data_IF_495665793316
#
_entry.id   IF_495665793316
#
_cell.length_a   1.000
_cell.length_b   1.000
_cell.length_c   1.000
_cell.angle_alpha   90.00
_cell.angle_beta   90.00
_cell.angle_gamma   90.00
#
_symmetry.space_group_name_H-M   'P 1'
#
loop_
_entity.id
_entity.type
_entity.pdbx_description
1 polymer ?
#
# COMPACT_ATOMS: atom_id res chain seq x y z
N UNK A 1 23.30 -13.55 -45.41
CA UNK A 1 23.97 -15.56 -45.08
C UNK A 1 23.58 -15.50 -44.55
N UNK A 2 22.05 -15.50 -43.47
CA UNK A 2 21.44 -17.09 -43.14
C UNK A 2 21.86 -17.34 -41.77
N UNK A 3 20.79 -16.87 -41.28
CA UNK A 3 19.20 -17.28 -40.33
C UNK A 3 20.13 -19.31 -39.71
N UNK A 4 19.18 -18.84 -38.78
CA UNK A 4 18.88 -20.12 -37.83
C UNK A 4 17.72 -19.98 -36.53
N UNK A 5 16.61 -19.79 -36.63
CA UNK A 5 15.41 -19.57 -35.86
C UNK A 5 15.39 -20.73 -35.52
N UNK A 6 15.09 -21.15 -34.37
CA UNK A 6 14.64 -22.80 -33.80
C UNK A 6 13.07 -22.21 -33.48
N UNK A 7 12.23 -22.90 -33.93
CA UNK A 7 11.13 -22.85 -33.33
C UNK A 7 10.56 -24.58 -33.50
N UNK A 8 10.11 -25.41 -32.12
CA UNK A 8 8.65 -26.58 -32.21
C UNK A 8 8.01 -26.03 -31.25
N UNK A 9 6.52 -26.43 -32.29
CA UNK A 9 5.62 -26.48 -31.60
C UNK A 9 4.96 -28.06 -30.89
N UNK A 10 4.12 -28.52 -30.17
CA UNK A 10 2.61 -28.68 -30.00
C UNK A 10 3.21 -30.50 -29.72
N UNK A 11 2.29 -31.29 -28.91
CA UNK A 11 1.00 -30.82 -28.57
C UNK A 11 0.44 -31.77 -27.61
N UNK A 12 -0.69 -31.47 -26.96
CA UNK A 12 -1.53 -32.15 -26.19
C UNK A 12 -1.55 -33.52 -25.02
N UNK A 13 -2.17 -33.14 -23.84
CA UNK A 13 -2.37 -34.26 -23.27
C UNK A 13 -2.99 -33.81 -21.71
N UNK A 14 -4.69 -33.82 -22.16
CA UNK A 14 -5.47 -33.73 -20.64
C UNK A 14 -5.82 -33.82 -19.96
N UNK A 15 -5.84 -33.46 -18.70
CA UNK A 15 -7.10 -33.91 -17.20
C UNK A 15 -7.62 -32.96 -16.96
N UNK A 16 -9.36 -32.36 -17.19
CA UNK A 16 -10.03 -31.97 -16.35
C UNK A 16 -10.27 -31.76 -15.15
N UNK A 17 -10.58 -32.02 -13.81
CA UNK A 17 -11.42 -31.70 -12.99
C UNK A 17 -11.95 -30.48 -12.86
N UNK A 18 -13.46 -30.48 -13.52
CA UNK A 18 -14.39 -29.31 -13.00
C UNK A 18 -15.31 -30.11 -11.55
N UNK A 19 -14.88 -29.11 -10.74
CA UNK A 19 -15.92 -29.06 -9.94
C UNK A 19 -15.68 -27.01 -9.40
N UNK A 20 -16.79 -26.27 -9.54
CA UNK A 20 -16.74 -25.48 -9.12
C UNK A 20 -17.10 -25.42 -7.81
N UNK A 21 -16.98 -24.85 -6.55
CA UNK A 21 -17.51 -24.76 -5.79
C UNK A 21 -18.02 -23.30 -5.67
N UNK A 22 -19.23 -23.36 -5.91
CA UNK A 22 -19.35 -21.65 -6.00
C UNK A 22 -19.87 -21.02 -4.29
N UNK A 23 -18.77 -20.18 -3.85
CA UNK A 23 -18.48 -19.86 -2.84
C UNK A 23 -19.35 -18.57 -3.22
N UNK A 24 -20.55 -18.44 -3.00
CA UNK A 24 -21.37 -17.62 -2.82
C UNK A 24 -20.93 -16.17 -2.34
N UNK A 25 -21.36 -15.28 -2.87
CA UNK A 25 -20.79 -13.83 -2.70
C UNK A 25 -20.78 -13.26 -1.64
N UNK A 26 -19.51 -13.75 -0.75
CA UNK A 26 -19.85 -12.51 0.35
C UNK A 26 -18.33 -11.87 -0.19
N UNK A 27 -18.70 -10.46 0.07
CA UNK A 27 -17.94 -9.38 -0.86
C UNK A 27 -16.67 -9.45 0.22
N UNK A 28 -15.50 -9.81 -0.13
CA UNK A 28 -14.50 -10.18 0.67
C UNK A 28 -14.08 -9.03 1.56
N UNK A 29 -14.42 -9.62 2.76
CA UNK A 29 -13.79 -9.13 3.90
C UNK A 29 -12.43 -9.35 3.85
N UNK A 30 -11.08 -8.58 4.25
CA UNK A 30 -9.92 -9.31 4.32
C UNK A 30 -10.04 -9.99 5.75
N UNK A 31 -9.73 -11.45 5.28
CA UNK A 31 -9.66 -12.27 7.14
C UNK A 31 -8.13 -12.36 7.12
N UNK A 32 -8.41 -11.80 8.16
CA UNK A 32 -6.87 -11.29 9.36
C UNK A 32 -6.68 -13.03 9.97
N UNK A 33 -5.82 -13.43 9.72
CA UNK A 33 -5.24 -14.98 10.66
C UNK A 33 -4.15 -14.00 11.49
N UNK A 34 -4.34 -14.61 12.90
CA UNK A 34 -3.10 -13.86 13.90
C UNK A 34 -3.52 -15.22 14.88
N UNK A 35 -1.84 -14.90 15.56
CA UNK A 35 -2.02 -16.03 16.09
C UNK A 35 -1.91 -15.32 17.91
N UNK A 36 -2.93 -16.04 18.58
CA UNK A 36 -3.04 -15.69 20.22
C UNK A 36 -2.68 -16.97 21.01
N UNK A 37 -2.08 -17.12 22.14
CA UNK A 37 -1.57 -17.87 22.74
C UNK A 37 -1.45 -19.55 22.12
N UNK A 38 -0.48 -19.05 21.17
CA UNK A 38 0.19 -19.89 20.13
C UNK A 38 -0.29 -20.74 19.34
N UNK A 39 -1.90 -19.94 19.13
CA UNK A 39 -2.71 -21.00 18.03
C UNK A 39 -3.04 -19.76 17.52
N UNK A 40 -3.31 -20.70 16.02
CA UNK A 40 -4.19 -19.85 14.81
C UNK A 40 -5.05 -19.64 14.86
N UNK A 41 -5.80 -18.70 14.76
CA UNK A 41 -7.16 -18.22 14.91
C UNK A 41 -7.50 -16.89 13.92
N UNK A 42 -9.20 -17.19 13.41
CA UNK A 42 -9.49 -16.13 12.51
C UNK A 42 -9.62 -14.73 13.28
N UNK A 43 -9.23 -14.04 13.05
CA UNK A 43 -9.17 -12.46 13.80
C UNK A 43 -10.34 -11.58 12.91
N UNK A 44 -11.29 -11.09 13.72
CA UNK A 44 -12.24 -10.26 12.57
C UNK A 44 -11.64 -8.68 13.32
N UNK A 45 -11.25 -7.97 12.08
CA UNK A 45 -10.96 -6.71 12.28
C UNK A 45 -12.27 -5.66 13.06
N UNK A 46 -12.00 -5.09 13.85
CA UNK A 46 -13.11 -3.91 14.14
C UNK A 46 -12.49 -2.50 14.46
N UNK A 47 -13.61 -1.71 14.76
CA UNK A 47 -12.96 -0.03 15.41
C UNK A 47 -11.79 -0.19 16.67
N UNK A 48 -11.90 -1.64 17.55
CA UNK A 48 -11.21 -1.47 18.49
C UNK A 48 -9.46 -2.17 17.88
N UNK A 49 -9.62 -2.88 17.29
CA UNK A 49 -7.98 -3.17 17.17
C UNK A 49 -7.78 -2.71 15.56
N UNK A 50 -8.58 -2.01 14.57
CA UNK A 50 -7.99 -1.36 13.47
C UNK A 50 -6.98 -0.88 13.48
N UNK A 51 -6.80 0.36 14.31
CA UNK A 51 -4.84 0.88 14.34
C UNK A 51 -3.85 0.27 14.53
N UNK A 52 -3.68 -1.14 15.47
CA UNK A 52 -3.15 -2.09 15.32
C UNK A 52 -2.74 -2.90 14.36
N UNK A 53 -3.71 -2.90 13.21
CA UNK A 53 -3.46 -3.53 12.00
C UNK A 53 -2.95 -2.84 10.95
N UNK A 54 -3.29 -1.08 10.91
CA UNK A 54 -3.25 -0.32 10.30
C UNK A 54 -1.32 -0.11 10.45
N UNK A 55 -0.83 -0.49 11.67
CA UNK A 55 0.32 -0.45 12.28
C UNK A 55 1.52 -1.38 12.07
N UNK A 56 0.73 -2.65 12.42
CA UNK A 56 1.77 -3.73 11.79
C UNK A 56 2.85 -3.97 10.79
N UNK A 57 3.71 -4.39 11.14
CA UNK A 57 5.42 -4.23 10.67
C UNK A 57 4.58 -4.69 9.03
N UNK A 58 3.59 -5.96 8.73
CA UNK A 58 3.90 -6.64 7.63
C UNK A 58 2.89 -5.69 6.56
N UNK A 59 2.26 -4.18 7.46
CA UNK A 59 1.09 -3.53 6.37
C UNK A 59 2.39 -2.68 6.05
N UNK A 60 2.70 -2.24 7.03
CA UNK A 60 3.81 -1.17 6.66
C UNK A 60 4.81 -1.27 5.92
N UNK A 61 5.62 -2.42 5.73
CA UNK A 61 6.23 -2.61 4.86
C UNK A 61 5.42 -2.62 3.25
N UNK A 62 4.20 -3.17 3.49
CA UNK A 62 3.32 -3.43 2.22
C UNK A 62 2.94 -1.86 1.46
N UNK A 63 2.77 -1.11 2.44
CA UNK A 63 2.57 0.32 2.57
C UNK A 63 3.85 1.18 1.92
N UNK A 64 5.14 1.16 2.25
CA UNK A 64 6.56 1.97 1.80
C UNK A 64 6.60 1.16 0.72
N UNK A 65 6.50 -0.41 0.13
CA UNK A 65 6.66 -0.18 -1.65
C UNK A 65 5.63 0.49 -2.26
N UNK A 66 4.34 0.27 -1.91
CA UNK A 66 3.87 1.05 -2.66
C UNK A 66 3.81 2.58 -2.57
N UNK A 67 4.10 3.36 -2.00
CA UNK A 67 4.42 4.87 -2.12
C UNK A 67 5.71 4.81 -2.63
N UNK A 68 6.92 4.29 -2.50
CA UNK A 68 8.09 4.17 -3.52
C UNK A 68 7.71 3.88 -5.12
N UNK A 69 6.69 2.98 -4.85
CA UNK A 69 6.30 2.68 -6.63
C UNK A 69 5.40 3.76 -7.26
N UNK A 70 4.40 4.35 -6.38
CA UNK A 70 3.91 5.69 -7.16
C UNK A 70 4.78 6.64 -7.27
N UNK A 71 6.09 6.52 -6.38
CA UNK A 71 6.49 7.94 -6.77
C UNK A 71 5.96 8.94 -6.52
N UNK A 72 6.58 10.24 -7.08
CA UNK A 72 6.57 11.87 -6.80
C UNK A 72 6.97 12.92 -6.36
N UNK A 73 6.45 13.86 -6.33
CA UNK A 73 7.63 15.02 -5.55
C UNK A 73 6.74 14.90 -4.18
N UNK A 74 7.86 15.57 -3.38
CA UNK A 74 8.03 15.97 -2.11
C UNK A 74 6.69 17.15 -1.59
N UNK A 75 6.17 17.11 -0.22
CA UNK A 75 4.86 17.77 0.76
C UNK A 75 5.77 19.01 0.28
N UNK A 76 5.42 20.17 1.29
CA UNK A 76 6.32 21.29 1.60
C UNK A 76 7.36 21.41 2.25
N UNK A 77 7.66 20.15 3.10
CA UNK A 77 8.68 20.00 3.57
C UNK A 77 9.91 19.62 2.89
N UNK A 78 10.05 19.88 1.35
CA UNK A 78 10.42 19.28 0.12
C UNK A 78 11.10 18.04 0.74
N UNK A 79 10.99 16.88 1.44
CA UNK A 79 11.90 15.84 1.61
C UNK A 79 11.08 14.90 0.57
N UNK A 80 12.61 14.61 -0.26
CA UNK A 80 12.16 13.80 -1.58
C UNK A 80 11.54 12.04 -1.26
N UNK A 81 11.24 11.47 -2.35
CA UNK A 81 10.76 9.88 -1.91
C UNK A 81 11.84 9.25 -2.00
N UNK A 82 13.69 10.11 -1.92
CA UNK A 82 14.59 9.03 -1.84
C UNK A 82 15.04 8.47 -0.68
N UNK A 83 14.58 9.82 0.33
CA UNK A 83 14.65 10.12 2.16
C UNK A 83 13.66 9.66 2.64
N UNK A 84 12.85 9.06 2.53
CA UNK A 84 11.71 8.20 3.20
C UNK A 84 12.45 7.58 3.93
N UNK A 85 12.97 6.35 2.96
CA UNK A 85 13.84 5.28 4.16
C UNK A 85 14.72 5.65 5.39
N UNK A 86 15.62 6.28 4.58
CA UNK A 86 16.65 7.14 5.68
C UNK A 86 15.26 7.68 7.07
N UNK A 87 14.60 8.63 6.65
CA UNK A 87 13.35 9.31 7.43
C UNK A 87 13.09 8.27 8.76
N UNK A 88 12.48 6.97 7.80
CA UNK A 88 11.53 6.28 8.67
C UNK A 88 12.88 5.36 9.60
N UNK A 89 14.03 4.80 9.19
CA UNK A 89 14.97 4.52 9.91
C UNK A 89 15.34 5.13 11.32
N UNK A 90 14.74 6.43 11.02
CA UNK A 90 15.50 7.22 12.04
C UNK A 90 14.23 7.54 12.87
N UNK A 91 13.37 7.97 12.88
CA UNK A 91 12.17 8.12 13.09
C UNK A 91 10.84 7.12 13.47
N UNK A 92 10.77 6.22 12.71
CA UNK A 92 9.73 5.21 13.16
C UNK A 92 9.22 4.97 14.00
N UNK A 93 9.86 5.11 16.02
CA UNK A 93 9.60 4.74 16.52
C UNK A 93 8.70 5.75 17.21
N UNK A 94 8.98 7.44 17.19
CA UNK A 94 8.89 8.76 17.39
C UNK A 94 7.55 8.50 16.46
N UNK A 95 6.83 8.28 15.31
CA UNK A 95 6.23 8.34 14.48
C UNK A 95 4.90 7.56 14.70
N UNK A 96 5.23 6.00 15.19
CA UNK A 96 4.55 5.29 15.24
C UNK A 96 3.90 5.21 16.96
N UNK A 97 4.58 5.85 17.95
CA UNK A 97 4.22 6.19 19.17
C UNK A 97 3.11 7.56 19.25
N UNK A 98 3.93 8.69 18.31
CA UNK A 98 2.77 9.87 17.76
C UNK A 98 1.25 9.21 17.11
N UNK A 99 1.37 8.50 16.10
CA UNK A 99 -0.07 7.63 15.77
C UNK A 99 -1.15 6.97 17.04
N UNK A 100 -0.07 6.30 17.75
CA UNK A 100 -0.71 5.76 18.92
C UNK A 100 -1.39 6.72 19.69
N UNK A 101 -0.53 7.42 20.54
CA UNK A 101 -0.92 8.67 20.65
C UNK A 101 -2.13 9.50 20.31
N UNK A 102 -2.70 9.84 19.30
CA UNK A 102 -3.19 10.92 18.39
C UNK A 102 -3.04 11.57 18.19
N UNK A 103 -1.34 12.23 18.43
CA UNK A 103 -0.82 13.40 18.77
C UNK A 103 -0.07 13.31 16.83
N UNK A 104 -0.07 12.54 16.17
CA UNK A 104 0.86 12.92 15.17
C UNK A 104 0.43 13.90 14.17
N UNK A 105 0.77 15.08 14.18
CA UNK A 105 0.47 15.77 13.56
C UNK A 105 0.40 16.27 11.63
N UNK A 106 -0.36 15.84 11.29
CA UNK A 106 -0.37 15.86 9.36
C UNK A 106 0.49 17.15 9.14
N UNK A 107 1.47 17.47 7.90
CA UNK A 107 1.39 18.53 7.40
C UNK A 107 0.46 19.38 6.57
N UNK A 108 0.61 20.40 6.18
CA UNK A 108 -0.24 20.96 4.87
C UNK A 108 0.01 20.86 4.02
N UNK A 109 -1.07 20.45 2.94
CA UNK A 109 -0.49 19.62 1.15
C UNK A 109 -0.25 20.76 1.00
N UNK A 110 1.09 20.52 0.04
CA UNK A 110 1.69 21.43 -0.88
C UNK A 110 0.62 21.89 -2.39
N UNK A 111 0.44 23.11 -2.87
CA UNK A 111 -0.72 23.45 -3.69
C UNK A 111 0.42 23.67 -5.37
N UNK A 112 -0.16 22.54 -5.88
CA UNK A 112 0.18 22.61 -7.78
C UNK A 112 -1.06 22.92 -8.13
N UNK A 113 -0.98 23.65 -9.98
CA UNK A 113 -1.66 23.42 -10.52
C UNK A 113 -1.27 22.46 -11.94
N UNK A 114 -2.03 21.74 -12.43
CA UNK A 114 -1.67 21.07 -13.36
C UNK A 114 -2.55 21.96 -14.63
N UNK A 115 -2.18 22.22 -15.67
CA UNK A 115 -3.12 22.41 -16.89
C UNK A 115 -3.92 21.04 -17.39
N UNK A 116 -4.79 21.43 -18.20
CA UNK A 116 -5.73 20.72 -18.87
C UNK A 116 -5.61 21.24 -20.18
N UNK A 117 -6.37 20.09 -21.37
CA UNK A 117 -5.79 20.68 -22.69
C UNK A 117 -7.14 21.83 -23.09
N UNK A 118 -8.22 22.39 -22.22
CA UNK A 118 -8.96 23.39 -22.29
C UNK A 118 -9.00 24.50 -21.76
N UNK A 119 -7.44 24.90 -21.38
CA UNK A 119 -7.16 25.88 -20.50
C UNK A 119 -7.26 26.29 -19.36
N UNK A 120 -7.99 25.40 -18.83
CA UNK A 120 -8.15 25.26 -17.49
C UNK A 120 -7.02 25.00 -16.62
N UNK A 121 -6.99 24.92 -15.07
CA UNK A 121 -6.19 23.91 -14.15
C UNK A 121 -7.15 23.21 -13.67
N UNK A 122 -6.39 22.24 -12.70
CA UNK A 122 -7.03 21.59 -12.25
C UNK A 122 -6.11 21.91 -10.31
N UNK A 123 -6.29 22.04 -9.79
CA UNK A 123 -5.68 22.00 -8.34
C UNK A 123 -5.04 20.86 -7.84
N UNK A 124 -4.35 20.45 -7.47
CA UNK A 124 -3.61 19.42 -6.78
C UNK A 124 -3.14 20.09 -5.42
N UNK A 125 -3.55 19.12 -4.68
CA UNK A 125 -2.75 19.00 -3.13
C UNK A 125 -1.68 18.02 -2.99
N UNK A 126 -0.56 17.67 -2.60
CA UNK A 126 0.45 16.98 -2.67
C UNK A 126 0.88 16.68 -0.92
N UNK A 127 0.56 16.03 -0.70
CA UNK A 127 0.97 15.80 0.50
C UNK A 127 2.73 15.48 0.75
N UNK A 128 2.87 15.50 1.83
CA UNK A 128 4.56 15.54 2.60
C UNK A 128 4.97 13.63 2.09
N UNK A 129 5.66 13.32 1.93
CA UNK A 129 6.32 11.75 1.54
C UNK A 129 5.65 10.74 3.10
N UNK A 130 5.85 11.57 3.71
CA UNK A 130 5.63 11.02 5.29
C UNK A 130 3.86 11.03 5.47
N UNK A 131 3.39 12.01 5.30
CA UNK A 131 2.20 11.74 5.32
C UNK A 131 1.16 10.66 4.04
N UNK A 132 1.96 10.91 3.05
CA UNK A 132 1.09 9.47 2.09
C UNK A 132 1.72 8.42 2.54
N UNK A 133 3.04 8.00 3.59
CA UNK A 133 2.92 6.73 4.01
C UNK A 133 1.94 6.84 5.10
N UNK A 134 1.64 7.53 5.79
CA UNK A 134 0.47 7.30 6.55
C UNK A 134 -0.80 7.34 6.32
N UNK A 135 -0.96 7.81 5.13
CA UNK A 135 -2.69 7.73 4.56
C UNK A 135 -2.78 6.19 3.62
N UNK A 136 -1.65 5.81 3.63
CA UNK A 136 -1.55 4.48 2.51
C UNK A 136 -1.40 3.61 3.43
N UNK A 137 -1.23 3.56 4.37
CA UNK A 137 -1.49 3.08 5.58
C UNK A 137 -2.80 2.71 6.18
N UNK A 138 -3.39 3.85 6.24
CA UNK A 138 -5.14 3.57 6.57
C UNK A 138 -5.56 2.86 5.19
N UNK A 139 -5.30 3.62 4.20
CA UNK A 139 -5.95 2.67 3.25
C UNK A 139 -5.40 1.57 2.71
N UNK A 140 -4.84 0.71 2.89
CA UNK A 140 -4.65 -0.95 2.86
C UNK A 140 -5.15 -1.76 3.78
N UNK A 141 -5.88 -1.36 4.64
CA UNK A 141 -6.44 -2.17 5.68
C UNK A 141 -7.96 -1.93 5.80
#
# INVERSE_FOLDING_TARGET
MEESVQKTSGESGGCRPKSKTESEGYGGVHTFMGIVDGKLVEVYVDSSNLLEYILRLDNLNRVYRQVVRNNGVGGVDKIVMSELLPYLKLHKDELLKQLIDGKYPPLPVFRAEIPKDNGKTRPLGIPTVVDRFVQQAVSQV
#
